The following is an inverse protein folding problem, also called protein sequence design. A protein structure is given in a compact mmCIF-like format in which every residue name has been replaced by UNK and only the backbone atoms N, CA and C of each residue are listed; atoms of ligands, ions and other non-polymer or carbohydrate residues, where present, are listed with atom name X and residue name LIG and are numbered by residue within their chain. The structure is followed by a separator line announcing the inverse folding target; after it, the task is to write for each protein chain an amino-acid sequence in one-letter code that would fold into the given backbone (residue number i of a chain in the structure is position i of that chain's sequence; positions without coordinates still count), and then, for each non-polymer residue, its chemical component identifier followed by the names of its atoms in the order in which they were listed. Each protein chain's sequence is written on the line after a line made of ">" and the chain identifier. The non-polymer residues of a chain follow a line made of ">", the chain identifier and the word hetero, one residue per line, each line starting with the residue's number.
data_IF_602971342019
#
_entry.id   IF_602971342019
#
_cell.length_a   1.000
_cell.length_b   1.000
_cell.length_c   1.000
_cell.angle_alpha   90.00
_cell.angle_beta   90.00
_cell.angle_gamma   90.00
#
_symmetry.space_group_name_H-M   'P 1'
#
loop_
_entity.id
_entity.type
_entity.pdbx_description
1 polymer ?
#
# COMPACT_ATOMS: atom_id res chain seq x y z
N UNK A 1 14.63 20.82 24.97
CA UNK A 1 13.45 20.32 23.56
C UNK A 1 14.85 19.04 22.98
N UNK A 2 16.04 19.58 22.65
CA UNK A 2 16.68 18.23 22.56
C UNK A 2 16.31 16.54 22.71
N UNK A 3 16.24 16.24 23.73
CA UNK A 3 16.30 14.87 24.51
C UNK A 3 14.46 14.12 24.22
N UNK A 4 13.69 15.21 23.95
CA UNK A 4 12.24 15.22 23.30
C UNK A 4 12.64 14.19 22.20
N UNK A 5 13.12 15.14 21.11
CA UNK A 5 13.35 14.77 19.63
C UNK A 5 14.03 13.31 19.94
N UNK A 6 14.90 13.26 20.55
CA UNK A 6 16.08 11.45 20.53
C UNK A 6 15.01 10.74 21.11
N UNK A 7 14.51 10.67 22.14
CA UNK A 7 13.24 9.78 22.53
C UNK A 7 12.35 9.45 21.80
N UNK A 8 11.89 10.67 20.97
CA UNK A 8 10.87 10.16 19.69
C UNK A 8 11.49 9.28 18.85
N UNK A 9 12.14 9.86 18.17
CA UNK A 9 13.03 9.07 17.46
C UNK A 9 13.30 7.79 17.72
N UNK A 10 14.01 7.67 18.69
CA UNK A 10 14.31 6.04 19.43
C UNK A 10 13.31 4.98 19.60
N UNK A 11 12.07 5.83 19.70
CA UNK A 11 10.66 5.15 19.95
C UNK A 11 10.27 4.72 18.79
N UNK A 12 10.50 5.11 17.76
CA UNK A 12 9.91 5.15 16.04
C UNK A 12 11.01 3.52 15.63
N UNK A 13 12.02 4.15 15.83
CA UNK A 13 13.29 2.86 14.86
C UNK A 13 12.69 1.53 15.89
N UNK A 14 12.18 1.90 17.36
CA UNK A 14 11.97 0.52 18.03
C UNK A 14 10.91 0.12 17.93
N UNK A 15 9.70 0.80 16.77
CA UNK A 15 8.54 0.29 16.38
C UNK A 15 8.72 -0.47 15.04
N UNK A 16 9.60 0.68 14.18
CA UNK A 16 9.89 0.01 12.83
C UNK A 16 10.78 -1.74 13.46
N UNK A 17 11.80 -1.21 14.12
CA UNK A 17 12.30 -2.83 13.85
C UNK A 17 11.42 -3.66 14.88
N UNK A 18 10.12 -3.44 15.74
CA UNK A 18 9.18 -4.26 15.53
C UNK A 18 8.27 -4.85 14.74
N UNK A 19 8.48 -3.89 13.61
CA UNK A 19 7.45 -4.62 12.73
C UNK A 19 8.35 -5.31 11.77
N UNK A 20 9.63 -5.13 11.33
CA UNK A 20 10.31 -5.90 10.69
C UNK A 20 10.79 -7.43 11.02
N UNK A 21 10.80 -7.04 12.43
CA UNK A 21 11.12 -8.75 13.17
C UNK A 21 9.61 -9.32 13.50
N UNK A 22 8.36 -8.51 12.95
CA UNK A 22 6.93 -9.38 13.18
C UNK A 22 6.40 -9.65 14.74
N UNK A 23 6.58 -8.68 15.10
CA UNK A 23 6.36 -8.16 16.45
C UNK A 23 4.86 -7.13 16.63
N UNK A 24 3.78 -7.39 17.63
CA UNK A 24 2.98 -6.62 17.60
C UNK A 24 1.94 -7.06 16.40
N UNK A 25 0.47 -6.21 16.40
CA UNK A 25 -0.99 -6.64 15.28
C UNK A 25 0.15 -6.20 14.00
N UNK A 26 0.87 -4.97 13.46
CA UNK A 26 1.65 -4.73 12.43
C UNK A 26 2.35 -5.12 11.76
N UNK A 27 3.59 -6.06 12.53
CA UNK A 27 4.13 -6.75 12.75
C UNK A 27 3.66 -8.27 12.16
N UNK A 28 2.69 -8.88 12.83
CA UNK A 28 1.84 -10.13 12.68
C UNK A 28 1.55 -10.16 11.42
N UNK A 29 0.29 -8.92 11.22
CA UNK A 29 -0.12 -8.76 10.05
C UNK A 29 0.72 -8.43 8.46
N UNK A 30 1.78 -8.09 8.58
CA UNK A 30 3.03 -7.85 7.93
C UNK A 30 3.62 -8.97 7.53
N UNK A 31 3.59 -9.93 7.90
CA UNK A 31 4.00 -11.11 7.57
C UNK A 31 3.30 -12.84 7.55
N UNK A 32 2.01 -12.02 7.72
CA UNK A 32 0.94 -12.53 7.58
C UNK A 32 0.76 -13.14 6.02
N UNK A 33 0.48 -14.24 5.46
CA UNK A 33 0.30 -14.60 4.09
C UNK A 33 -1.60 -14.67 3.60
N UNK A 34 -2.10 -14.42 4.66
CA UNK A 34 -3.95 -14.59 4.93
C UNK A 34 -3.75 -13.02 4.51
N UNK A 35 -3.56 -12.26 4.52
CA UNK A 35 -3.47 -10.96 4.80
C UNK A 35 -2.86 -10.56 3.09
N UNK A 36 -1.54 -10.97 2.82
CA UNK A 36 -1.08 -11.13 1.62
C UNK A 36 -2.05 -11.61 0.46
N UNK A 37 -2.47 -12.96 0.89
CA UNK A 37 -3.32 -13.36 -0.33
C UNK A 37 -5.10 -12.55 0.09
N UNK A 38 -5.62 -12.16 0.66
CA UNK A 38 -6.71 -11.03 0.81
C UNK A 38 -6.59 -9.52 0.19
N UNK A 39 -5.26 -9.67 0.21
CA UNK A 39 -5.21 -8.40 -0.36
C UNK A 39 -4.86 -8.82 -2.04
N UNK A 40 -4.51 -9.50 -2.24
CA UNK A 40 -4.48 -9.96 -3.70
C UNK A 40 -5.64 -10.86 -4.28
N UNK A 41 -6.21 -11.13 -3.78
CA UNK A 41 -7.73 -11.36 -3.98
C UNK A 41 -8.71 -10.17 -4.51
N UNK A 42 -8.74 -9.45 -3.40
CA UNK A 42 -9.34 -7.89 -3.58
C UNK A 42 -8.79 -7.63 -4.57
N UNK A 43 -8.07 -7.40 -4.90
CA UNK A 43 -6.98 -6.70 -6.24
C UNK A 43 -7.41 -7.03 -7.62
N UNK A 44 -7.40 -8.87 -7.36
CA UNK A 44 -8.45 -9.71 -8.35
C UNK A 44 -9.60 -9.23 -8.47
N UNK A 45 -10.31 -9.07 -7.84
CA UNK A 45 -11.83 -8.83 -7.82
C UNK A 45 -12.06 -7.58 -8.40
N UNK A 46 -11.40 -6.54 -8.24
CA UNK A 46 -11.08 -4.69 -8.52
C UNK A 46 -10.56 -5.11 -10.07
N UNK A 47 -10.11 -5.57 -10.01
CA UNK A 47 -9.82 -5.70 -11.51
C UNK A 47 -10.37 -6.79 -12.55
N UNK A 48 -11.47 -7.85 -12.52
CA UNK A 48 -12.64 -8.14 -13.13
C UNK A 48 -13.73 -7.28 -12.83
N UNK A 49 -13.85 -6.70 -11.98
CA UNK A 49 -14.93 -5.46 -12.16
C UNK A 49 -14.58 -4.18 -13.01
N UNK A 50 -13.32 -3.97 -13.37
CA UNK A 50 -13.08 -2.65 -14.12
C UNK A 50 -13.54 -3.72 -15.41
N UNK A 51 -12.31 -4.67 -16.21
CA UNK A 51 -12.87 -5.61 -16.97
C UNK A 51 -14.41 -5.45 -17.67
N UNK A 52 -14.83 -5.73 -16.23
CA UNK A 52 -16.65 -5.87 -16.46
C UNK A 52 -17.54 -4.19 -16.97
N UNK A 53 -16.90 -3.39 -16.30
CA UNK A 53 -17.14 -1.91 -16.45
C UNK A 53 -16.25 -1.32 -17.94
N UNK A 54 -15.10 -1.87 -18.59
CA UNK A 54 -14.80 -1.89 -19.71
C UNK A 54 -15.76 -2.71 -21.30
N UNK A 55 -15.74 -3.58 -20.68
CA UNK A 55 -17.11 -4.56 -21.59
C UNK A 55 -18.40 -3.40 -21.53
N UNK A 56 -19.07 -2.70 -20.77
CA UNK A 56 -20.28 -1.92 -20.86
C UNK A 56 -21.60 -2.64 -20.19
N UNK A 57 -21.30 -3.83 -19.66
CA UNK A 57 -22.47 -4.71 -18.76
C UNK A 57 -22.64 -4.18 -17.67
N UNK A 58 -24.40 -3.84 -17.98
CA UNK A 58 -25.27 -3.32 -16.53
C UNK A 58 -24.95 -1.65 -16.74
N UNK A 59 -26.08 -1.34 -15.69
CA UNK A 59 -26.24 0.02 -15.46
C UNK A 59 -24.83 0.66 -15.00
N UNK A 60 -23.87 0.47 -14.41
CA UNK A 60 -22.78 0.86 -14.40
C UNK A 60 -21.71 1.09 -15.26
N UNK A 61 -21.97 0.19 -16.23
CA UNK A 61 -20.90 0.37 -17.51
C UNK A 61 -21.52 1.44 -18.25
N UNK A 62 -22.41 1.78 -18.26
CA UNK A 62 -22.97 2.67 -18.79
C UNK A 62 -23.20 4.26 -18.02
N UNK A 63 -22.43 4.13 -16.55
CA UNK A 63 -22.13 5.35 -16.27
C UNK A 63 -20.72 5.65 -15.84
N UNK A 64 -19.87 4.98 -16.24
CA UNK A 64 -18.62 4.74 -15.79
C UNK A 64 -18.19 4.63 -17.53
N UNK A 65 -18.45 5.74 -17.96
CA UNK A 65 -17.49 5.51 -19.89
C UNK A 65 -16.94 6.77 -19.68
N UNK A 66 -16.15 7.43 -18.72
CA UNK A 66 -14.96 8.35 -18.48
C UNK A 66 -13.91 7.62 -18.53
N UNK A 67 -13.35 7.99 -19.74
CA UNK A 67 -12.00 7.79 -19.76
C UNK A 67 -11.10 8.14 -19.12
N UNK A 68 -10.96 9.59 -17.86
CA UNK A 68 -10.31 10.11 -17.28
C UNK A 68 -10.22 9.18 -15.89
N UNK A 69 -11.64 8.52 -15.63
CA UNK A 69 -11.51 7.24 -14.45
C UNK A 69 -10.72 6.25 -14.59
N UNK A 70 -11.15 5.47 -15.93
CA UNK A 70 -10.39 4.38 -16.40
C UNK A 70 -8.40 4.62 -16.26
N UNK A 71 -8.07 5.71 -16.97
CA UNK A 71 -6.62 5.65 -16.81
C UNK A 71 -6.50 6.17 -15.68
N UNK A 72 -7.03 6.77 -14.58
CA UNK A 72 -6.52 6.99 -12.99
C UNK A 72 -6.31 5.93 -12.24
N UNK A 73 -7.44 4.34 -12.96
CA UNK A 73 -7.46 3.46 -11.95
C UNK A 73 -6.48 2.58 -12.63
N UNK A 74 -5.76 2.64 -14.01
CA UNK A 74 -4.76 1.83 -14.23
C UNK A 74 -3.53 2.16 -14.27
N UNK A 75 -3.24 3.64 -14.40
CA UNK A 75 -1.88 4.33 -13.73
C UNK A 75 -2.02 3.70 -12.28
N UNK A 76 -2.68 4.01 -11.19
CA UNK A 76 -2.85 3.88 -9.71
C UNK A 76 -2.57 2.39 -9.79
N UNK A 77 -3.26 1.56 -10.37
CA UNK A 77 -2.62 0.18 -10.12
C UNK A 77 -1.31 -0.20 -10.34
N UNK A 78 -0.90 0.35 -11.78
CA UNK A 78 0.38 0.19 -11.89
C UNK A 78 1.68 0.69 -10.97
N UNK A 79 1.13 2.24 -10.26
CA UNK A 79 2.17 2.72 -9.11
C UNK A 79 2.11 1.68 -7.78
N UNK A 80 0.81 1.06 -7.54
CA UNK A 80 0.56 0.34 -6.18
C UNK A 80 1.50 -0.96 -6.56
N UNK A 81 1.78 -1.59 -8.05
CA UNK A 81 2.32 -3.12 -8.90
C UNK A 81 4.00 -2.31 -8.07
N UNK A 82 4.27 -1.24 -9.15
CA UNK A 82 5.79 -1.11 -8.56
C UNK A 82 6.37 -0.73 -7.11
N UNK A 83 5.49 0.33 -6.64
CA UNK A 83 5.38 0.14 -4.91
C UNK A 83 6.01 -1.43 -3.92
N UNK A 84 4.86 -2.29 -4.75
CA UNK A 84 4.80 -3.54 -4.16
C UNK A 84 6.44 -4.15 -4.57
N UNK A 85 6.65 -4.33 -5.71
CA UNK A 85 7.95 -4.59 -5.70
C UNK A 85 9.03 -3.89 -5.29
N UNK A 86 8.70 -2.68 -5.22
CA UNK A 86 10.72 -2.13 -4.54
C UNK A 86 10.48 -1.88 -3.35
N UNK A 87 9.32 -2.10 -2.30
CA UNK A 87 9.09 -2.76 -1.30
C UNK A 87 9.60 -3.84 -0.95
N UNK A 88 8.98 -4.76 -1.76
CA UNK A 88 10.32 -6.59 -1.25
C UNK A 88 11.46 -6.41 -1.92
N UNK A 89 12.09 -4.70 -2.65
CA UNK A 89 13.36 -5.60 -2.97
C UNK A 89 13.86 -4.69 -1.97
N UNK A 90 13.61 -3.56 -1.66
CA UNK A 90 14.28 -2.67 -0.54
C UNK A 90 13.16 -2.02 1.14
N UNK A 91 12.65 -2.90 1.53
CA UNK A 91 11.32 -2.28 2.42
C UNK A 91 12.22 -1.00 3.16
N UNK A 92 13.75 -0.99 3.47
CA UNK A 92 14.12 0.00 4.18
C UNK A 92 14.05 1.39 3.78
N UNK A 93 13.98 1.37 2.24
CA UNK A 93 14.04 2.85 1.82
C UNK A 93 12.35 3.51 2.08
N UNK A 94 11.32 2.85 1.97
CA UNK A 94 10.17 3.43 2.50
C UNK A 94 9.90 3.45 3.85
N UNK A 95 10.69 2.90 4.81
CA UNK A 95 10.71 3.20 6.55
C UNK A 95 11.78 4.34 6.75
N UNK A 96 12.05 4.74 5.49
CA UNK A 96 13.18 5.68 6.27
C UNK A 96 12.34 7.67 6.30
N UNK A 97 12.16 7.81 7.50
CA UNK A 97 11.16 9.29 8.14
C UNK A 97 12.30 10.34 8.22
N UNK A 98 12.27 11.20 6.55
CA UNK A 98 13.63 12.51 6.50
C UNK A 98 12.48 13.67 8.01
N UNK A 99 12.84 13.74 8.96
CA UNK A 99 12.40 14.95 9.95
C UNK A 99 13.54 16.02 9.12
N UNK A 100 12.72 16.85 8.10
CA UNK A 100 13.10 18.20 7.80
C UNK A 100 12.54 19.14 9.14
N UNK A 101 13.14 19.39 10.14
CA UNK A 101 12.91 20.84 10.93
C UNK A 101 13.44 21.60 10.59
N UNK A 102 12.50 22.65 10.83
CA UNK A 102 13.02 24.38 10.38
C UNK A 102 14.06 24.66 11.93
#
# INVERSE_FOLDING_TARGET
>A
VYNKVDQTLGKFQTIGDRIERGEGTLGKLSKDEAVYNDFRDTIARFSALVTTIENGEGTAGKFIKDPTLYNTLNQTSSEILKLMYDFRQNPKKFLTINFKLF
#
